data_IF_423290533859
#
_entry.id   IF_423290533859
#
_cell.length_a   1.000
_cell.length_b   1.000
_cell.length_c   1.000
_cell.angle_alpha   90.00
_cell.angle_beta   90.00
_cell.angle_gamma   90.00
#
_symmetry.space_group_name_H-M   'P 1'
#
loop_
_entity.id
_entity.type
_entity.pdbx_description
1 polymer ?
#
# COMPACT_ATOMS: atom_id res chain seq x y z
N UNK A 1 -2.27 9.92 11.13
CA UNK A 1 -2.43 8.69 10.86
C UNK A 1 -2.85 7.62 12.12
N UNK A 2 -3.99 7.36 12.41
CA UNK A 2 -4.74 6.58 13.34
C UNK A 2 -3.94 5.26 13.79
N UNK A 3 -3.35 4.39 14.71
CA UNK A 3 -3.03 3.50 15.26
C UNK A 3 -4.11 2.28 14.17
N UNK A 4 -4.71 2.59 13.96
CA UNK A 4 -5.75 1.38 12.98
C UNK A 4 -5.73 1.41 11.79
N UNK A 5 -5.46 2.65 11.55
CA UNK A 5 -4.45 2.80 10.12
C UNK A 5 -3.21 2.52 9.19
N UNK A 6 -2.72 2.74 10.52
CA UNK A 6 -0.89 2.17 10.30
C UNK A 6 -1.52 0.91 10.16
N UNK A 7 -2.02 0.11 11.25
CA UNK A 7 -1.86 -1.71 11.03
C UNK A 7 -2.46 -2.04 9.71
N UNK A 8 -3.26 -1.38 8.99
CA UNK A 8 -4.05 -1.34 7.82
C UNK A 8 -3.27 -1.59 6.46
N UNK A 9 -1.67 -0.25 6.94
CA UNK A 9 -0.90 0.07 6.10
C UNK A 9 0.22 -1.05 5.59
N UNK A 10 0.03 -1.91 7.39
CA UNK A 10 1.41 -3.06 7.28
C UNK A 10 0.94 -4.49 6.98
N UNK A 11 -0.67 -4.61 7.37
CA UNK A 11 -1.17 -6.07 6.96
C UNK A 11 -1.36 -6.07 5.26
N UNK A 12 -1.70 -4.84 4.71
CA UNK A 12 -1.56 -4.79 2.89
C UNK A 12 -0.49 -4.63 2.22
N UNK A 13 0.19 -3.91 3.14
CA UNK A 13 1.97 -4.45 2.41
C UNK A 13 2.53 -5.80 2.23
N UNK A 14 2.01 -6.20 3.66
CA UNK A 14 2.27 -8.07 3.93
C UNK A 14 2.01 -8.58 2.94
N UNK A 15 0.31 -8.36 3.08
CA UNK A 15 -0.79 -9.34 1.97
C UNK A 15 -0.22 -9.27 0.38
N UNK A 16 0.23 -7.84 0.04
CA UNK A 16 0.69 -7.32 -1.50
C UNK A 16 1.72 -8.09 -1.68
N UNK A 17 2.93 -8.29 -1.03
CA UNK A 17 4.29 -8.91 -1.04
C UNK A 17 3.89 -10.58 -0.92
N UNK A 18 3.09 -11.15 -0.46
CA UNK A 18 3.18 -12.86 -0.82
C UNK A 18 2.12 -12.54 -1.80
N UNK A 19 1.22 -12.02 -2.54
CA UNK A 19 0.80 -12.20 -4.10
C UNK A 19 1.93 -12.21 -4.93
N UNK A 20 2.27 -10.86 -5.10
CA UNK A 20 2.97 -10.16 -5.95
C UNK A 20 4.51 -10.08 -6.11
N UNK A 21 5.51 -10.44 -6.40
CA UNK A 21 6.58 -9.49 -6.40
C UNK A 21 7.08 -8.26 -7.61
N UNK A 22 6.09 -7.87 -7.86
CA UNK A 22 6.01 -6.71 -9.00
C UNK A 22 5.81 -5.53 -8.13
N UNK A 23 6.83 -4.67 -8.19
CA UNK A 23 6.59 -3.01 -7.53
C UNK A 23 5.36 -2.27 -7.63
N UNK A 24 4.62 -2.30 -9.34
CA UNK A 24 3.83 -1.64 -9.44
C UNK A 24 2.75 -2.78 -9.25
N UNK A 25 2.21 -3.96 -9.01
CA UNK A 25 1.49 -4.62 -8.76
C UNK A 25 1.17 -3.89 -7.17
N UNK A 26 1.93 -4.28 -6.65
CA UNK A 26 2.20 -4.30 -4.73
C UNK A 26 1.45 -2.92 -4.57
N UNK A 27 2.37 -1.98 -4.96
CA UNK A 27 1.75 -0.61 -5.01
C UNK A 27 -0.07 0.08 -5.30
N UNK A 28 -0.43 -0.71 -6.40
CA UNK A 28 -1.76 -0.67 -7.16
C UNK A 28 -2.20 -1.30 -6.22
N UNK A 29 -2.25 -2.30 -5.38
CA UNK A 29 -3.00 -3.57 -3.99
C UNK A 29 -3.12 -2.58 -3.21
N UNK A 30 -2.15 -2.08 -2.59
CA UNK A 30 -2.30 -0.80 -1.56
C UNK A 30 -3.22 -0.19 -1.57
N UNK A 31 -3.18 0.54 -2.39
CA UNK A 31 -3.55 2.16 -2.77
C UNK A 31 -5.25 1.64 -3.18
N UNK A 32 -5.15 0.77 -3.47
CA UNK A 32 -7.45 0.11 -4.07
C UNK A 32 -7.82 -0.12 -2.87
N UNK A 33 -7.21 -0.91 -1.87
CA UNK A 33 -7.29 -1.57 -0.65
C UNK A 33 -7.55 0.18 0.74
N UNK A 34 -6.39 0.99 0.56
CA UNK A 34 -6.83 2.26 1.09
C UNK A 34 -8.21 3.01 0.47
N UNK A 35 -8.14 3.49 -0.57
CA UNK A 35 -8.94 3.62 -1.62
C UNK A 35 -10.31 3.34 -1.04
N UNK A 36 -9.93 2.19 -1.04
CA UNK A 36 -12.27 1.45 -0.46
C UNK A 36 -12.37 1.64 0.50
N UNK A 37 -11.29 1.42 1.49
CA UNK A 37 -11.48 1.23 2.81
C UNK A 37 -11.97 3.13 3.45
N UNK A 38 -11.03 4.01 2.78
CA UNK A 38 -11.00 5.41 3.56
C UNK A 38 -11.81 6.22 2.80
N UNK A 39 -11.83 5.96 1.92
CA UNK A 39 -13.20 7.05 0.88
C UNK A 39 -12.49 7.97 0.68
N UNK A 40 -11.21 8.28 0.15
CA UNK A 40 -10.26 9.32 0.03
C UNK A 40 -9.43 8.48 -1.08
N UNK A 41 -9.13 9.49 -1.60
CA UNK A 41 -7.91 9.41 -2.62
C UNK A 41 -6.59 9.35 -2.50
N UNK A 42 -5.76 8.09 -2.46
CA UNK A 42 -4.35 7.84 -2.07
C UNK A 42 -3.17 7.79 -2.79
N UNK A 43 -1.96 7.78 -2.62
CA UNK A 43 -1.02 7.43 -3.04
C UNK A 43 -0.12 6.34 -2.57
N UNK A 44 -0.13 5.78 -3.10
CA UNK A 44 1.43 4.63 -2.79
C UNK A 44 2.62 4.36 -3.61
N UNK A 45 4.01 4.40 -3.03
CA UNK A 45 5.00 4.88 -3.14
C UNK A 45 5.78 3.08 -3.31
N UNK A 46 6.23 2.67 -3.98
CA UNK A 46 6.85 1.09 -3.38
C UNK A 46 8.23 0.82 -4.43
N UNK A 47 9.26 0.43 -4.13
CA UNK A 47 11.00 0.80 -4.73
C UNK A 47 11.76 0.73 -3.41
N UNK A 48 12.95 0.79 -3.64
CA UNK A 48 14.25 0.13 -3.40
C UNK A 48 15.30 1.30 -3.15
N UNK A 49 15.21 2.63 -4.08
CA UNK A 49 15.71 3.46 -4.69
C UNK A 49 14.64 4.99 -4.88
N UNK A 50 14.76 5.50 -4.18
CA UNK A 50 13.71 7.05 -4.01
C UNK A 50 14.54 8.27 -3.84
N UNK A 51 14.03 9.48 -4.82
CA UNK A 51 15.06 10.50 -5.04
C UNK A 51 16.47 10.67 -5.53
N UNK A 52 16.23 10.72 -6.88
CA UNK A 52 17.42 11.16 -7.54
C UNK A 52 17.07 13.00 -7.56
#
# INVERSE_FOLDING_TARGET
MPDEMQQEAVDGAKHAFEVSKDVASVAKFIKNRFDKRFSATWHCIVGQNFAR
#
